data_IF_864328452724
#
_entry.id   IF_864328452724
#
_cell.length_a   1.000
_cell.length_b   1.000
_cell.length_c   1.000
_cell.angle_alpha   90.00
_cell.angle_beta   90.00
_cell.angle_gamma   90.00
#
_symmetry.space_group_name_H-M   'P 1'
#
loop_
_entity.id
_entity.type
_entity.pdbx_description
1 polymer ?
#
# COMPACT_ATOMS: atom_id res chain seq x y z
N UNK A 1 -13.95 3.85 -2.20
CA UNK A 1 -14.88 4.39 -2.11
C UNK A 1 -16.35 3.86 -1.56
N UNK A 2 -16.60 3.00 -1.77
CA UNK A 2 -17.38 2.00 -0.89
C UNK A 2 -17.67 2.05 0.65
N UNK A 3 -16.04 2.23 1.04
CA UNK A 3 -15.47 2.00 2.46
C UNK A 3 -15.72 3.11 3.32
N UNK A 4 -15.96 4.57 2.31
CA UNK A 4 -16.03 5.84 2.33
C UNK A 4 -17.61 6.67 2.58
N UNK A 5 -18.29 5.53 2.09
CA UNK A 5 -19.78 5.99 1.73
C UNK A 5 -19.50 6.46 0.40
N UNK A 6 -18.93 6.67 -0.59
CA UNK A 6 -19.23 7.01 -1.68
C UNK A 6 -19.68 5.98 -2.93
N UNK A 7 -20.37 6.68 -3.69
CA UNK A 7 -20.96 5.90 -4.62
C UNK A 7 -20.00 5.81 -5.86
N UNK A 8 -19.82 4.58 -6.53
CA UNK A 8 -19.06 3.90 -7.22
C UNK A 8 -19.14 3.81 -8.59
N UNK A 9 -18.93 4.83 -9.25
CA UNK A 9 -19.26 5.31 -10.68
C UNK A 9 -18.19 5.58 -11.43
N UNK A 10 -18.00 5.20 -12.94
CA UNK A 10 -16.79 5.53 -14.26
C UNK A 10 -16.19 6.82 -13.57
N UNK A 11 -17.16 7.80 -13.27
CA UNK A 11 -16.44 9.56 -13.17
C UNK A 11 -16.09 9.20 -11.61
N UNK A 12 -16.81 8.91 -10.89
CA UNK A 12 -15.62 8.70 -8.69
C UNK A 12 -15.05 8.07 -9.30
N UNK A 13 -14.72 6.92 -9.68
CA UNK A 13 -13.00 6.03 -10.27
C UNK A 13 -11.88 6.72 -11.13
N UNK A 14 -12.48 7.15 -11.92
CA UNK A 14 -11.58 8.18 -12.88
C UNK A 14 -11.33 9.07 -12.11
N UNK A 15 -12.11 10.03 -11.22
CA UNK A 15 -11.33 10.57 -10.56
C UNK A 15 -10.00 10.78 -9.38
N UNK A 16 -10.20 9.31 -8.67
CA UNK A 16 -9.47 8.93 -7.86
C UNK A 16 -7.98 8.07 -8.29
N UNK A 17 -8.41 7.36 -9.80
CA UNK A 17 -7.35 6.54 -10.18
C UNK A 17 -7.11 7.08 -11.83
N UNK A 18 -5.87 7.22 -12.01
CA UNK A 18 -5.22 7.93 -13.42
C UNK A 18 -5.55 6.76 -14.22
N UNK A 19 -4.80 5.48 -14.13
CA UNK A 19 -4.97 4.00 -14.98
C UNK A 19 -5.98 2.94 -14.50
N UNK A 20 -6.40 2.23 -15.00
CA UNK A 20 -6.99 1.20 -14.34
C UNK A 20 -6.82 0.15 -15.79
N UNK A 21 -7.00 -0.96 -15.85
CA UNK A 21 -6.51 -2.29 -16.39
C UNK A 21 -7.54 -3.25 -16.38
N UNK A 22 -8.03 -4.28 -16.79
CA UNK A 22 -8.85 -5.43 -16.62
C UNK A 22 -7.83 -6.62 -15.93
N UNK A 23 -6.48 -6.70 -16.56
CA UNK A 23 -5.43 -7.89 -16.48
C UNK A 23 -5.01 -7.41 -15.67
N UNK A 24 -5.01 -8.36 -14.11
CA UNK A 24 -4.15 -8.52 -12.83
C UNK A 24 -2.60 -8.31 -12.97
N UNK A 25 -2.11 -7.62 -13.10
CA UNK A 25 -0.88 -7.75 -13.81
C UNK A 25 -0.16 -6.06 -13.08
N UNK A 26 1.46 -5.87 -12.92
CA UNK A 26 2.46 -5.33 -12.77
C UNK A 26 2.15 -3.80 -13.52
N UNK A 27 2.00 -2.74 -13.10
CA UNK A 27 1.22 -1.52 -13.47
C UNK A 27 2.00 -1.30 -15.02
N UNK A 28 3.49 -1.05 -14.83
CA UNK A 28 4.38 -1.17 -16.08
C UNK A 28 3.78 -2.72 -17.22
N UNK A 29 3.70 -3.44 -16.82
CA UNK A 29 3.36 -4.68 -17.92
C UNK A 29 1.86 -4.06 -18.58
N UNK A 30 0.98 -3.68 -17.39
CA UNK A 30 -0.39 -3.61 -18.17
C UNK A 30 -0.39 -2.36 -18.64
N UNK A 31 0.13 -1.23 -18.67
CA UNK A 31 0.82 -0.21 -19.40
C UNK A 31 1.21 -0.14 -21.29
N UNK A 32 1.86 -1.09 -20.76
CA UNK A 32 2.69 -1.71 -21.94
C UNK A 32 1.87 -2.28 -23.04
N UNK A 33 1.23 -3.48 -22.19
CA UNK A 33 -0.21 -4.23 -22.93
C UNK A 33 -1.18 -3.40 -23.56
N UNK A 34 -1.70 -2.42 -22.83
CA UNK A 34 -2.71 -1.49 -23.18
C UNK A 34 -2.38 -0.52 -24.32
N UNK A 35 -1.22 0.03 -24.32
CA UNK A 35 -0.55 0.83 -25.41
C UNK A 35 -0.49 2.21 -24.84
N UNK A 36 -0.55 2.73 -23.44
CA UNK A 36 -0.58 3.31 -23.14
C UNK A 36 0.88 3.57 -22.03
N UNK A 37 1.13 4.92 -22.47
CA UNK A 37 2.28 5.50 -22.31
C UNK A 37 2.57 5.27 -20.98
N UNK A 38 3.77 5.03 -20.62
CA UNK A 38 4.41 5.63 -18.98
C UNK A 38 5.08 6.07 -18.72
N UNK A 39 4.27 7.39 -18.13
CA UNK A 39 4.97 9.03 -17.89
C UNK A 39 5.14 8.97 -16.53
N UNK A 40 5.66 8.46 -15.76
CA UNK A 40 6.37 8.58 -14.38
C UNK A 40 5.61 10.27 -13.72
N UNK A 41 6.15 11.56 -14.37
CA UNK A 41 5.75 12.66 -13.99
C UNK A 41 4.20 12.84 -14.31
N UNK A 42 3.51 12.32 -15.12
CA UNK A 42 1.64 12.28 -15.02
C UNK A 42 0.92 11.90 -14.02
N UNK A 43 2.02 10.69 -13.66
CA UNK A 43 1.51 10.03 -12.72
C UNK A 43 1.60 10.67 -11.12
N UNK A 44 3.02 11.27 -11.02
CA UNK A 44 3.03 12.00 -9.88
C UNK A 44 2.67 12.89 -9.68
N UNK A 45 2.32 13.99 -10.74
CA UNK A 45 1.75 14.88 -10.86
C UNK A 45 -0.04 15.14 -10.46
N UNK A 46 -0.27 13.97 -11.13
CA UNK A 46 -1.80 13.57 -10.68
C UNK A 46 -2.18 13.39 -9.27
N UNK A 47 -1.00 12.40 -8.84
CA UNK A 47 -1.08 12.31 -7.00
C UNK A 47 -1.16 13.37 -6.55
N UNK A 48 -0.27 14.21 -6.45
CA UNK A 48 -0.12 15.70 -5.89
C UNK A 48 -1.03 16.54 -5.70
N UNK A 49 -1.82 16.41 -6.97
CA UNK A 49 -2.72 17.47 -7.11
C UNK A 49 -4.41 16.68 -6.37
N UNK A 50 -4.45 15.31 -6.50
CA UNK A 50 -5.29 14.56 -5.65
C UNK A 50 -4.91 14.94 -4.06
N UNK A 51 -3.97 14.84 -3.56
CA UNK A 51 -3.56 15.49 -2.28
C UNK A 51 -4.12 16.80 -2.44
N UNK A 52 -3.98 17.62 -3.10
CA UNK A 52 -3.67 19.22 -2.48
C UNK A 52 -4.97 19.36 -2.79
N UNK A 53 -6.16 18.72 -3.61
CA UNK A 53 -7.54 19.67 -3.81
C UNK A 53 -8.26 18.32 -2.81
N UNK A 54 -8.22 17.24 -2.42
CA UNK A 54 -8.65 16.21 -1.83
C UNK A 54 -9.87 17.11 -0.58
N UNK A 55 -9.03 18.09 0.09
CA UNK A 55 -9.82 18.74 0.93
C UNK A 55 -10.87 18.44 2.29
N UNK A 56 -9.74 16.95 2.48
CA UNK A 56 -10.17 16.19 3.81
C UNK A 56 -9.46 15.96 4.39
N UNK A 57 -9.68 15.60 5.85
CA UNK A 57 -8.79 15.48 7.03
C UNK A 57 -7.25 14.37 6.70
N UNK A 58 -8.31 13.78 6.04
CA UNK A 58 -7.01 12.25 5.59
C UNK A 58 -7.48 11.92 4.43
N UNK A 59 -5.94 11.58 3.70
CA UNK A 59 -6.11 11.28 2.51
C UNK A 59 -5.13 10.13 2.32
N UNK A 60 -5.67 8.87 1.46
CA UNK A 60 -4.92 7.66 1.62
C UNK A 60 -4.42 7.17 -0.05
N UNK A 61 -2.99 7.43 -0.06
CA UNK A 61 -2.51 6.91 -1.52
C UNK A 61 -2.16 5.30 -1.50
N UNK A 62 -2.84 4.32 -2.25
CA UNK A 62 -2.94 3.28 -2.25
C UNK A 62 -1.97 2.75 -3.90
N UNK A 63 -0.69 1.97 -3.50
CA UNK A 63 0.18 1.53 -4.82
C UNK A 63 -0.60 0.49 -5.11
N UNK A 64 -0.68 0.02 -6.63
CA UNK A 64 -0.65 -1.04 -7.11
C UNK A 64 0.48 -2.40 -7.00
N UNK A 65 0.29 -3.19 -6.13
CA UNK A 65 1.38 -4.06 -5.93
C UNK A 65 2.18 -4.04 -4.44
N UNK A 66 3.04 -4.73 -4.18
CA UNK A 66 3.99 -4.46 -3.17
C UNK A 66 5.25 -3.11 -3.56
N UNK A 67 6.06 -2.67 -2.57
CA UNK A 67 6.84 -1.60 -2.38
C UNK A 67 8.02 -1.33 -3.94
N UNK A 68 8.34 -3.05 -3.82
CA UNK A 68 9.26 -2.84 -4.89
C UNK A 68 8.36 -3.44 -6.56
N UNK A 69 6.80 -3.50 -6.36
CA UNK A 69 6.27 -3.27 -7.97
C UNK A 69 6.78 -2.48 -8.97
N UNK A 70 6.54 -2.65 -10.27
CA UNK A 70 6.65 -1.76 -11.36
C UNK A 70 6.07 -1.02 -11.70
N UNK A 71 6.13 0.83 -11.40
CA UNK A 71 5.54 1.41 -11.85
C UNK A 71 5.49 1.36 -12.98
N UNK A 72 6.44 2.07 -13.59
CA UNK A 72 6.96 2.12 -15.29
C UNK A 72 7.68 1.35 -15.43
N UNK A 73 8.94 1.22 -16.62
CA UNK A 73 9.89 0.46 -17.15
C UNK A 73 10.94 1.52 -16.08
N UNK A 74 10.97 2.27 -15.77
CA UNK A 74 12.46 3.00 -14.70
C UNK A 74 12.13 3.23 -13.64
N UNK A 75 10.83 3.36 -13.08
CA UNK A 75 10.10 3.39 -11.99
C UNK A 75 9.64 2.74 -10.84
N UNK A 76 9.93 2.67 -9.55
CA UNK A 76 9.39 1.53 -9.05
C UNK A 76 8.21 2.48 -7.61
N UNK A 77 7.38 1.45 -7.30
CA UNK A 77 6.13 2.02 -6.46
C UNK A 77 6.87 2.94 -5.36
N UNK A 78 8.19 2.32 -4.99
CA UNK A 78 8.91 3.10 -3.52
C UNK A 78 9.54 4.06 -4.40
N UNK A 79 9.80 4.46 -5.51
CA UNK A 79 10.28 5.88 -6.02
C UNK A 79 9.18 7.24 -5.85
N UNK A 80 7.96 6.41 -6.20
CA UNK A 80 6.93 7.30 -6.19
C UNK A 80 6.60 7.94 -4.06
N UNK A 81 6.52 6.92 -3.70
CA UNK A 81 6.65 6.84 -2.08
C UNK A 81 7.34 7.84 -1.54
N UNK A 82 8.30 7.96 -2.29
CA UNK A 82 9.78 8.83 -1.97
C UNK A 82 9.48 10.53 -2.10
N UNK A 83 8.93 10.51 -3.88
CA UNK A 83 9.18 11.39 -4.39
C UNK A 83 7.69 12.26 -3.84
N UNK A 84 6.90 11.61 -3.39
CA UNK A 84 5.48 12.06 -2.14
C UNK A 84 5.92 12.37 -0.93
N UNK A 85 7.29 11.67 -0.30
CA UNK A 85 7.59 12.03 1.22
C UNK A 85 6.26 11.80 1.89
N UNK A 86 5.53 10.97 2.02
CA UNK A 86 4.34 10.74 3.16
C UNK A 86 4.69 9.64 3.85
N UNK A 87 4.11 9.57 5.34
CA UNK A 87 4.42 8.32 6.13
C UNK A 87 3.38 7.07 5.64
N UNK A 88 4.28 6.46 5.46
CA UNK A 88 4.06 4.65 5.06
C UNK A 88 2.83 3.66 5.80
N UNK A 89 1.87 3.60 5.41
CA UNK A 89 1.06 2.42 6.30
C UNK A 89 1.60 1.22 5.21
N UNK A 90 2.15 0.46 5.79
CA UNK A 90 2.72 -0.92 5.32
C UNK A 90 1.44 -1.86 5.97
N UNK A 91 0.81 -2.60 4.76
CA UNK A 91 -0.05 -3.63 5.07
C UNK A 91 0.52 -5.16 4.78
N UNK A 92 0.17 -5.87 5.63
CA UNK A 92 0.72 -7.36 5.13
C UNK A 92 0.07 -8.17 5.59
N UNK A 93 -0.47 -9.63 5.41
CA UNK A 93 -1.70 -10.46 5.70
C UNK A 93 -0.15 -11.81 6.02
N UNK A 94 -1.13 -12.81 6.84
CA UNK A 94 -0.39 -14.19 7.58
C UNK A 94 -0.53 -15.19 6.33
N UNK A 95 0.36 -15.46 6.01
CA UNK A 95 0.96 -16.76 4.98
C UNK A 95 2.23 -17.17 5.03
N UNK A 96 2.45 -18.19 4.21
CA UNK A 96 3.75 -19.06 3.85
C UNK A 96 4.92 -17.71 3.36
N UNK A 97 5.44 -17.62 4.01
CA UNK A 97 6.56 -16.54 3.49
C UNK A 97 6.29 -14.82 3.46
N UNK A 98 5.29 -14.88 4.54
CA UNK A 98 4.64 -13.37 4.79
C UNK A 98 6.30 -12.84 5.92
N UNK A 99 6.59 -13.46 6.99
CA UNK A 99 7.92 -12.70 7.62
C UNK A 99 8.95 -12.47 6.69
N UNK A 100 9.29 -13.38 5.69
CA UNK A 100 10.36 -12.62 4.64
C UNK A 100 9.94 -11.56 3.66
N UNK A 101 8.93 -11.63 3.17
CA UNK A 101 8.42 -10.52 2.33
C UNK A 101 7.91 -9.06 3.23
N UNK A 102 7.81 -9.19 4.40
CA UNK A 102 7.53 -7.83 5.16
C UNK A 102 8.77 -7.51 5.78
N UNK A 103 9.95 -8.41 6.03
CA UNK A 103 10.99 -7.98 6.44
C UNK A 103 11.61 -6.96 5.34
N UNK A 104 11.57 -7.87 3.92
CA UNK A 104 11.82 -7.33 2.72
C UNK A 104 11.65 -5.97 2.55
N UNK A 105 9.98 -5.79 2.52
CA UNK A 105 9.31 -4.47 2.53
C UNK A 105 10.17 -3.55 3.04
N UNK A 106 10.08 -3.49 4.58
CA UNK A 106 10.77 -2.74 5.97
C UNK A 106 12.03 -2.47 5.30
N UNK A 107 12.86 -3.27 5.46
CA UNK A 107 14.11 -2.75 4.67
C UNK A 107 14.23 -2.03 3.63
N UNK A 108 13.14 -2.20 2.90
CA UNK A 108 13.57 -1.42 1.10
C UNK A 108 12.74 0.16 1.38
N UNK A 109 11.84 0.25 2.50
CA UNK A 109 11.96 1.27 2.86
C UNK A 109 12.32 2.46 3.70
N UNK A 110 13.11 1.12 4.56
CA UNK A 110 14.14 2.00 5.29
C UNK A 110 15.27 2.53 4.75
N UNK A 111 16.13 1.93 3.42
CA UNK A 111 16.84 2.13 3.04
C UNK A 111 16.91 3.44 2.09
N UNK A 112 15.29 3.78 1.83
CA UNK A 112 15.01 4.74 1.25
C UNK A 112 14.63 6.02 2.10
N UNK A 113 15.25 5.95 3.23
CA UNK A 113 14.71 6.85 4.44
C UNK A 113 13.04 7.62 5.03
N UNK A 114 12.38 6.36 4.11
CA UNK A 114 10.68 6.54 4.37
C UNK A 114 10.33 6.12 5.49
N UNK A 115 9.00 7.01 6.61
CA UNK A 115 9.00 6.77 7.59
C UNK A 115 7.98 5.58 7.45
N UNK A 116 7.92 4.78 8.65
CA UNK A 116 6.69 3.71 8.20
C UNK A 116 5.91 4.24 9.51
N UNK A 117 4.79 4.68 9.47
CA UNK A 117 3.87 5.21 10.67
C UNK A 117 3.34 3.74 11.21
N UNK A 118 3.08 2.57 10.31
CA UNK A 118 2.51 1.52 11.44
C UNK A 118 2.48 0.51 10.06
N UNK A 119 2.08 -0.87 10.92
CA UNK A 119 3.06 -2.44 10.33
C UNK A 119 1.49 -2.14 10.66
N UNK A 120 0.33 -2.30 9.38
CA UNK A 120 -0.60 -2.98 10.12
C UNK A 120 -1.20 -4.69 9.44
N UNK A 121 -0.89 -5.51 10.23
CA UNK A 121 -1.34 -6.75 9.74
C UNK A 121 -2.54 -7.19 9.91
N UNK A 122 -3.39 -7.45 8.75
CA UNK A 122 -4.54 -7.61 8.23
C UNK A 122 -4.90 -9.27 8.23
N UNK A 123 -6.08 -9.72 9.11
CA UNK A 123 -6.89 -11.40 8.46
C UNK A 123 -7.45 -11.14 7.03
N UNK A 124 -7.43 -11.80 6.21
CA UNK A 124 -8.07 -11.80 4.68
C UNK A 124 -9.30 -12.43 4.73
N UNK A 125 -8.85 -14.07 5.52
CA UNK A 125 -10.18 -14.88 5.56
C UNK A 125 -9.89 -15.19 7.14
N UNK A 126 -10.91 -16.16 7.86
CA UNK A 126 -11.01 -16.57 8.85
C UNK A 126 -9.97 -17.66 9.05
N UNK A 127 -10.02 -18.02 8.26
CA UNK A 127 -9.15 -19.11 7.67
C UNK A 127 -7.54 -19.07 7.66
N UNK A 128 -7.16 -17.71 7.23
CA UNK A 128 -5.80 -17.67 7.36
C UNK A 128 -5.08 -17.10 8.84
N UNK A 129 -3.98 -18.15 8.43
CA UNK A 129 -2.86 -17.99 10.44
C UNK A 129 -3.03 -16.22 11.19
N UNK A 130 -2.86 -16.61 12.28
CA UNK A 130 -2.98 -15.39 13.11
C UNK A 130 -2.35 -14.38 13.09
N UNK A 131 -2.56 -13.19 12.70
CA UNK A 131 -2.17 -12.36 12.58
C UNK A 131 -0.72 -11.54 13.95
N UNK A 132 -0.89 -12.23 14.88
CA UNK A 132 0.04 -12.10 15.72
C UNK A 132 0.87 -12.60 15.80
N UNK A 133 0.89 -14.34 15.27
CA UNK A 133 2.39 -14.56 14.78
C UNK A 133 3.03 -14.09 14.18
N UNK A 134 2.58 -13.08 12.77
CA UNK A 134 3.04 -12.64 11.91
C UNK A 134 3.96 -11.26 12.70
N UNK A 135 3.14 -11.15 13.35
CA UNK A 135 3.91 -9.25 14.54
C UNK A 135 4.88 -10.18 14.94
N UNK A 136 4.85 -10.88 15.99
CA UNK A 136 5.64 -11.74 16.84
C UNK A 136 7.35 -11.82 15.89
N UNK A 137 7.04 -12.69 14.89
CA UNK A 137 8.06 -12.80 14.00
C UNK A 137 9.34 -11.57 13.47
N UNK A 138 7.99 -10.86 12.88
CA UNK A 138 8.75 -9.32 12.36
C UNK A 138 9.40 -8.75 13.13
N UNK A 139 8.56 -8.08 14.72
CA UNK A 139 9.51 -7.78 15.83
C UNK A 139 10.68 -8.51 16.28
N UNK A 140 10.81 -9.67 16.20
CA UNK A 140 12.02 -10.01 16.68
C UNK A 140 13.41 -9.39 15.72
N UNK A 141 12.97 -9.23 14.47
CA UNK A 141 13.91 -8.60 13.37
C UNK A 141 13.93 -7.33 13.11
N UNK A 142 12.82 -6.38 13.61
CA UNK A 142 12.49 -5.16 13.12
C UNK A 142 11.82 -4.46 13.87
N UNK A 143 12.17 -3.17 14.75
CA UNK A 143 11.51 -2.32 15.74
C UNK A 143 10.27 -1.53 14.54
N UNK A 144 8.85 -1.83 14.69
CA UNK A 144 7.92 -0.97 13.79
C UNK A 144 6.96 -0.82 14.46
N UNK A 145 6.14 0.40 14.47
CA UNK A 145 4.64 0.17 14.90
C UNK A 145 3.83 -0.94 13.98
N UNK A 146 3.04 -1.55 15.24
CA UNK A 146 1.96 -2.94 14.61
C UNK A 146 0.90 -2.55 15.11
N UNK A 147 -0.23 -2.91 13.93
CA UNK A 147 -1.02 -3.11 14.43
C UNK A 147 -1.96 -3.98 13.88
N UNK A 148 -3.47 -4.79 14.25
CA UNK A 148 -4.04 -6.36 13.93
C UNK A 148 -5.25 -5.57 13.95
N UNK A 149 -5.82 -5.88 12.67
CA UNK A 149 -7.05 -6.30 11.71
C UNK A 149 -7.62 -7.74 11.26
N UNK A 150 -8.49 -7.75 12.64
CA UNK A 150 -9.26 -9.26 12.21
C UNK A 150 -10.23 -9.04 10.71
N UNK A 151 -10.42 -10.36 10.29
CA UNK A 151 -11.52 -10.45 9.39
C UNK A 151 -12.91 -9.94 9.68
N UNK A 152 -13.38 -8.79 9.29
CA UNK A 152 -14.51 -8.08 9.28
C UNK A 152 -14.51 -7.20 10.31
N UNK A 153 -13.82 -7.10 11.23
CA UNK A 153 -13.92 -6.24 12.74
C UNK A 153 -12.96 -5.48 12.79
N UNK A 154 -12.43 -5.00 11.72
CA UNK A 154 -11.58 -3.31 11.93
C UNK A 154 -10.21 -4.18 12.77
N UNK A 155 -9.58 -2.62 13.25
CA UNK A 155 -8.70 -3.07 14.56
C UNK A 155 -9.17 -3.90 15.39
N UNK A 156 -8.34 -5.09 15.63
CA UNK A 156 -8.26 -5.86 16.96
C UNK A 156 -7.42 -4.79 17.98
N UNK A 157 -8.34 -4.63 19.18
CA UNK A 157 -8.28 -4.04 20.29
C UNK A 157 -6.22 -4.20 20.75
N UNK A 158 -5.39 -3.55 21.00
CA UNK A 158 -4.09 -3.61 22.04
C UNK A 158 -2.57 -4.64 21.33
N UNK A 159 -1.87 -3.75 21.06
CA UNK A 159 -1.11 -4.63 21.26
C UNK A 159 -0.14 -2.70 21.02
N UNK A 160 -0.03 -1.90 21.90
CA UNK A 160 0.69 -0.84 21.85
C UNK A 160 1.91 -1.26 23.41
N UNK A 161 2.68 -1.60 22.55
CA UNK A 161 4.25 -1.96 23.45
C UNK A 161 4.29 -0.56 24.30
N UNK A 162 4.18 -0.18 25.35
CA UNK A 162 4.35 0.34 26.40
C UNK A 162 6.55 1.11 26.48
#
# INVERSE_FOLDING_TARGET
LQACGETVSPQSVSGICLHRFEAPLAPNVAMRRAGVEQDYGAILDFTRRQIEEAGADRMIVEGAGGVMSPLTDDRLQIDLMADLALPVILVAAPYLGAVSHTLTAIDALNARGLEIETLIISQPDPASPDPATLAEEVLRFRQVPVSLAGHGTGFLAGHASD
#
